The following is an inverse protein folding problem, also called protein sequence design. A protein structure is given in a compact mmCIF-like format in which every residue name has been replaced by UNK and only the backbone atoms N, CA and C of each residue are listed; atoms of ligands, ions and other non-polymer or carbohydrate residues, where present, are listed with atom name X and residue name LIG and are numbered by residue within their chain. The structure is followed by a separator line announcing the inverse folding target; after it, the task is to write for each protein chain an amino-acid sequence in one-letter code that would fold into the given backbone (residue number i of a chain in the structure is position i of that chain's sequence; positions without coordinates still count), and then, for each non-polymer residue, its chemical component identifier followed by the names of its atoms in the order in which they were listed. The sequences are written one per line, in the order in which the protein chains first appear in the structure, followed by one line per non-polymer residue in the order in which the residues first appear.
data_IF_737236412606
#
_entry.id   IF_737236412606
#
_cell.length_a   1.000
_cell.length_b   1.000
_cell.length_c   1.000
_cell.angle_alpha   90.00
_cell.angle_beta   90.00
_cell.angle_gamma   90.00
#
_symmetry.space_group_name_H-M   'P 1'
#
loop_
_entity.id
_entity.type
_entity.pdbx_description
1 polymer ?
#
# COMPACT_ATOMS: atom_id res chain seq x y z
N UNK A 1 10.79 -1.92 -88.24
CA UNK A 1 10.29 -1.77 -87.10
C UNK A 1 10.13 -0.43 -87.00
N UNK A 2 8.97 -0.22 -86.39
CA UNK A 2 8.02 1.25 -86.74
C UNK A 2 8.86 2.04 -85.23
N UNK A 3 9.33 2.94 -85.59
CA UNK A 3 10.57 4.03 -84.47
C UNK A 3 9.59 4.64 -83.48
N UNK A 4 8.66 5.14 -84.25
CA UNK A 4 7.34 5.45 -83.05
C UNK A 4 7.14 4.25 -81.31
N UNK A 5 6.82 3.03 -82.00
CA UNK A 5 6.59 1.81 -81.19
C UNK A 5 7.51 1.91 -80.32
N UNK A 6 8.61 2.43 -80.36
CA UNK A 6 9.96 1.90 -79.52
C UNK A 6 9.72 3.24 -78.45
N UNK A 7 9.54 4.27 -78.95
CA UNK A 7 9.08 5.83 -78.39
C UNK A 7 8.30 5.76 -76.94
N UNK A 8 7.17 5.09 -77.68
CA UNK A 8 5.84 4.38 -76.73
C UNK A 8 6.44 4.10 -76.03
N UNK A 9 6.94 2.79 -75.54
CA UNK A 9 7.28 1.61 -75.08
C UNK A 9 8.51 2.61 -73.98
N UNK A 10 9.26 3.03 -74.78
CA UNK A 10 10.41 3.56 -73.29
C UNK A 10 9.32 4.45 -72.63
N UNK A 11 8.90 5.65 -72.57
CA UNK A 11 7.82 6.67 -72.26
C UNK A 11 6.94 5.45 -70.86
N UNK A 12 6.23 4.70 -71.78
CA UNK A 12 5.39 3.79 -70.63
C UNK A 12 6.02 3.10 -69.50
N UNK A 13 7.37 2.46 -70.42
CA UNK A 13 8.53 2.09 -69.23
C UNK A 13 8.72 2.68 -68.25
N UNK A 14 9.07 4.07 -68.15
CA UNK A 14 9.77 4.98 -67.52
C UNK A 14 8.57 5.83 -66.72
N UNK A 15 7.11 5.93 -67.21
CA UNK A 15 6.08 6.54 -66.13
C UNK A 15 6.16 5.04 -65.36
N UNK A 16 5.83 3.86 -65.66
CA UNK A 16 5.83 2.83 -64.65
C UNK A 16 6.75 2.92 -63.29
N UNK A 17 7.74 2.92 -63.86
CA UNK A 17 9.19 2.87 -62.84
C UNK A 17 8.57 4.11 -62.03
N UNK A 18 8.38 5.73 -62.51
CA UNK A 18 8.29 6.53 -61.83
C UNK A 18 6.93 5.93 -60.93
N UNK A 19 6.20 5.59 -61.43
CA UNK A 19 5.22 5.40 -60.41
C UNK A 19 5.13 4.36 -59.46
N UNK A 20 6.36 3.20 -60.03
CA UNK A 20 6.28 2.02 -58.85
C UNK A 20 7.43 2.73 -57.51
N UNK A 21 8.51 3.96 -57.45
CA UNK A 21 9.63 4.14 -57.27
C UNK A 21 8.74 5.31 -55.93
N UNK A 22 7.12 6.21 -56.76
CA UNK A 22 6.26 6.78 -55.65
C UNK A 22 5.78 6.31 -54.99
N UNK A 23 5.38 4.81 -55.13
CA UNK A 23 4.74 3.91 -54.14
C UNK A 23 5.42 3.39 -53.47
N UNK A 24 6.71 3.17 -53.64
CA UNK A 24 7.92 2.48 -52.94
C UNK A 24 8.11 3.44 -51.86
N UNK A 25 8.16 4.28 -52.21
CA UNK A 25 8.64 5.61 -50.83
C UNK A 25 7.68 6.53 -49.75
N UNK A 26 6.38 6.21 -51.13
CA UNK A 26 5.45 6.35 -49.87
C UNK A 26 4.94 4.95 -49.03
N UNK A 27 5.05 4.08 -49.45
CA UNK A 27 4.94 2.59 -48.65
C UNK A 27 5.84 3.09 -47.48
N UNK A 28 7.13 3.06 -47.92
CA UNK A 28 8.05 3.09 -46.50
C UNK A 28 8.25 4.72 -45.61
N UNK A 29 7.62 5.57 -46.32
CA UNK A 29 7.28 6.86 -45.04
C UNK A 29 6.37 6.39 -44.32
N UNK A 30 4.97 5.77 -45.00
CA UNK A 30 4.14 5.33 -44.21
C UNK A 30 4.45 4.55 -42.87
N UNK A 31 4.91 3.49 -43.45
CA UNK A 31 5.70 2.11 -42.27
C UNK A 31 6.46 2.89 -41.45
N UNK A 32 7.39 4.37 -41.38
CA UNK A 32 8.14 4.65 -40.85
C UNK A 32 7.09 5.36 -39.47
N UNK A 33 6.15 6.03 -40.55
CA UNK A 33 5.45 7.16 -39.29
C UNK A 33 4.13 6.26 -38.86
N UNK A 34 3.92 4.84 -39.10
CA UNK A 34 3.20 3.75 -38.40
C UNK A 34 3.66 3.14 -37.22
N UNK A 35 5.70 3.19 -37.56
CA UNK A 35 6.21 2.56 -36.57
C UNK A 35 6.06 3.73 -35.28
N UNK A 36 6.55 4.29 -35.35
CA UNK A 36 6.47 5.81 -34.57
C UNK A 36 5.35 6.18 -33.87
N UNK A 37 3.78 6.34 -34.46
CA UNK A 37 2.68 6.14 -33.90
C UNK A 37 2.42 5.03 -32.77
N UNK A 38 3.06 3.62 -32.99
CA UNK A 38 2.90 2.77 -32.35
C UNK A 38 4.12 2.63 -31.28
N UNK A 39 5.03 3.47 -31.31
CA UNK A 39 6.06 3.34 -29.87
C UNK A 39 5.47 4.60 -29.14
N UNK A 40 4.63 5.61 -29.69
CA UNK A 40 3.94 6.82 -28.78
C UNK A 40 2.79 6.07 -28.22
N UNK A 41 2.36 5.38 -29.03
CA UNK A 41 1.02 4.70 -28.08
C UNK A 41 1.63 3.62 -27.38
N UNK A 42 2.43 2.99 -27.07
CA UNK A 42 2.92 2.25 -25.93
C UNK A 42 3.59 3.51 -24.80
N UNK A 43 4.37 4.11 -25.42
CA UNK A 43 4.58 5.15 -24.10
C UNK A 43 3.52 5.96 -23.41
N UNK A 44 2.47 6.33 -24.12
CA UNK A 44 1.03 6.77 -23.59
C UNK A 44 0.35 5.83 -22.59
N UNK A 45 0.31 4.50 -22.89
CA UNK A 45 -0.07 3.70 -22.72
C UNK A 45 0.39 3.50 -21.20
N UNK A 46 1.46 2.98 -20.79
CA UNK A 46 2.45 2.83 -19.99
C UNK A 46 2.24 3.90 -18.75
N UNK A 47 2.34 5.12 -19.58
CA UNK A 47 2.49 6.72 -18.65
C UNK A 47 1.11 6.24 -17.87
N UNK A 48 -0.02 6.01 -18.51
CA UNK A 48 -1.70 5.84 -18.11
C UNK A 48 -1.82 4.95 -17.05
N UNK A 49 -1.26 3.94 -17.46
CA UNK A 49 -1.01 2.82 -16.46
C UNK A 49 -0.22 3.24 -14.99
N UNK A 50 0.66 3.68 -15.19
CA UNK A 50 0.97 4.56 -13.75
C UNK A 50 0.71 5.51 -13.18
N UNK A 51 -0.15 6.50 -14.18
CA UNK A 51 -1.04 7.27 -13.51
C UNK A 51 -2.22 6.52 -12.98
N UNK A 52 -2.30 5.31 -13.15
CA UNK A 52 -4.04 4.94 -12.96
C UNK A 52 -3.48 4.15 -11.42
N UNK A 53 -2.48 3.86 -11.50
CA UNK A 53 -1.60 3.08 -10.35
C UNK A 53 -1.60 3.98 -9.28
N UNK A 54 -1.21 5.17 -9.40
CA UNK A 54 -1.26 6.02 -8.28
C UNK A 54 -1.99 6.86 -7.80
N UNK A 55 -3.36 6.71 -8.52
CA UNK A 55 -4.46 7.33 -8.31
C UNK A 55 -5.19 6.00 -7.81
N UNK A 56 -5.21 4.49 -8.19
CA UNK A 56 -5.65 3.92 -7.04
C UNK A 56 -5.32 3.99 -5.99
N UNK A 57 -4.34 3.77 -5.92
CA UNK A 57 -2.89 4.15 -4.36
C UNK A 57 -3.17 4.99 -3.46
N UNK A 58 -3.43 6.63 -4.12
CA UNK A 58 -3.84 7.70 -3.61
C UNK A 58 -5.14 7.34 -2.72
N UNK A 59 -6.47 7.37 -3.55
CA UNK A 59 -7.71 6.74 -3.16
C UNK A 59 -7.48 5.60 -2.02
N UNK A 60 -7.09 4.43 -2.09
CA UNK A 60 -6.56 3.59 -0.84
C UNK A 60 -6.29 3.81 0.13
N UNK A 61 -5.18 4.77 0.12
CA UNK A 61 -4.38 5.64 1.46
C UNK A 61 -5.49 6.53 2.12
N UNK A 62 -5.97 7.39 1.45
CA UNK A 62 -7.16 8.63 1.81
C UNK A 62 -8.51 7.65 2.37
N UNK A 63 -8.95 6.60 2.43
CA UNK A 63 -9.72 6.07 2.51
C UNK A 63 -9.52 5.40 3.71
N UNK A 64 -8.45 4.57 3.93
CA UNK A 64 -7.55 4.04 5.17
C UNK A 64 -7.26 4.83 6.21
N UNK A 65 -6.88 6.33 5.65
CA UNK A 65 -6.89 7.26 6.62
C UNK A 65 -8.46 7.73 7.67
N UNK A 66 -8.91 7.80 6.58
CA UNK A 66 -10.73 8.21 6.87
C UNK A 66 -11.24 6.78 7.88
N UNK A 67 -11.42 5.76 7.62
CA UNK A 67 -11.84 5.00 8.63
C UNK A 67 -10.92 4.82 9.90
N UNK A 68 -9.34 5.14 9.66
CA UNK A 68 -8.87 5.06 11.16
C UNK A 68 -9.25 6.55 11.60
N UNK A 69 -9.48 7.56 10.79
CA UNK A 69 -10.03 9.13 11.46
C UNK A 69 -11.44 8.13 12.52
N UNK A 70 -12.15 8.29 11.50
CA UNK A 70 -13.64 7.56 12.22
C UNK A 70 -13.36 6.64 13.54
N UNK A 71 -12.44 5.68 13.65
CA UNK A 71 -12.32 4.84 14.85
C UNK A 71 -11.55 5.23 16.05
N UNK A 72 -10.79 6.30 15.93
CA UNK A 72 -10.28 7.29 16.54
C UNK A 72 -11.56 8.28 17.16
N UNK A 73 -12.13 8.75 16.23
CA UNK A 73 -13.94 9.89 16.94
C UNK A 73 -14.31 8.65 18.26
N UNK A 74 -14.92 7.67 17.42
CA UNK A 74 -15.61 6.62 18.19
C UNK A 74 -14.74 6.13 20.07
N UNK A 75 -13.42 5.99 19.53
CA UNK A 75 -12.46 5.90 20.72
C UNK A 75 -12.21 7.50 21.73
N UNK A 76 -12.55 8.62 20.81
CA UNK A 76 -12.37 9.76 21.86
C UNK A 76 -13.70 10.02 22.56
N UNK A 77 -15.04 9.81 21.85
CA UNK A 77 -16.31 9.95 22.15
C UNK A 77 -16.14 9.05 23.58
N UNK A 78 -15.67 8.06 23.46
CA UNK A 78 -15.66 6.60 24.53
C UNK A 78 -14.64 7.00 25.76
N UNK A 79 -14.16 7.55 25.57
CA UNK A 79 -12.88 8.23 26.77
C UNK A 79 -13.51 9.45 27.38
N UNK A 80 -14.67 10.15 26.34
CA UNK A 80 -14.69 11.42 27.63
C UNK A 80 -16.29 11.43 27.93
N UNK A 81 -17.63 10.49 27.52
CA UNK A 81 -18.99 10.41 27.90
C UNK A 81 -19.01 10.26 29.60
N UNK A 82 -19.91 11.20 29.96
CA UNK A 82 -20.50 11.17 31.08
C UNK A 82 -21.90 10.95 31.22
N UNK A 83 -22.74 10.36 32.22
CA UNK A 83 -22.14 9.79 33.11
C UNK A 83 -21.62 8.55 32.25
N UNK A 84 -20.21 7.39 32.97
CA UNK A 84 -20.09 6.52 32.04
C UNK A 84 -21.15 5.73 31.89
N UNK A 85 -21.83 5.73 30.98
CA UNK A 85 -23.37 4.51 30.45
C UNK A 85 -23.41 3.91 29.52
N UNK A 86 -22.70 2.51 29.90
CA UNK A 86 -22.74 1.39 29.72
C UNK A 86 -21.36 1.35 28.66
N UNK A 87 -20.85 0.22 28.86
CA UNK A 87 -19.60 0.08 27.86
C UNK A 87 -20.22 0.51 26.06
N UNK A 88 -19.14 1.34 25.94
CA UNK A 88 -19.17 1.89 24.61
C UNK A 88 -19.58 1.14 23.61
N UNK A 89 -20.75 1.61 23.25
CA UNK A 89 -21.89 0.52 22.25
C UNK A 89 -20.70 -0.52 21.50
N UNK A 90 -20.44 -1.67 22.00
CA UNK A 90 -19.36 -3.04 21.65
C UNK A 90 -19.81 -2.54 20.20
N UNK A 91 -20.53 -2.58 19.73
CA UNK A 91 -21.16 -2.80 18.41
C UNK A 91 -20.77 -1.63 17.24
N UNK A 92 -20.83 -0.13 18.00
CA UNK A 92 -19.76 0.60 17.38
C UNK A 92 -18.65 0.68 17.30
N UNK A 93 -17.61 0.57 17.96
CA UNK A 93 -16.22 -0.07 18.19
C UNK A 93 -16.24 -1.19 17.26
N UNK A 94 -16.49 -2.59 17.66
CA UNK A 94 -16.39 -3.57 16.52
C UNK A 94 -16.36 -3.05 15.22
N UNK A 95 -17.60 -2.41 14.94
CA UNK A 95 -17.68 -1.83 13.27
C UNK A 95 -16.33 -0.84 12.86
N UNK A 96 -16.19 -0.51 14.22
CA UNK A 96 -15.43 0.95 13.49
C UNK A 96 -13.51 0.29 13.30
N UNK A 97 -13.31 -0.84 14.05
CA UNK A 97 -12.23 -1.56 13.98
C UNK A 97 -12.47 -2.37 12.81
N UNK A 98 -13.60 -3.79 12.49
CA UNK A 98 -13.50 -3.89 11.25
C UNK A 98 -13.31 -3.08 9.65
N UNK A 99 -13.88 -1.72 9.62
CA UNK A 99 -13.99 -0.88 8.98
C UNK A 99 -12.32 -0.23 8.49
N UNK A 100 -11.37 -0.65 9.43
CA UNK A 100 -10.23 -0.36 9.27
C UNK A 100 -9.38 -1.71 8.86
N UNK A 101 -9.90 -2.53 9.27
CA UNK A 101 -8.86 -4.13 8.69
C UNK A 101 -9.61 -4.21 7.04
N UNK A 102 -10.55 -3.94 6.87
CA UNK A 102 -11.42 -4.12 5.50
C UNK A 102 -10.37 -3.08 4.23
N UNK A 103 -10.20 -1.99 5.23
CA UNK A 103 -9.51 -0.71 4.51
C UNK A 103 -7.96 -1.05 3.98
N UNK A 104 -7.45 -1.61 5.67
CA UNK A 104 -6.05 -2.11 5.31
C UNK A 104 -5.71 -3.13 4.33
N UNK A 105 -6.76 -3.94 3.99
CA UNK A 105 -7.00 -4.81 2.48
C UNK A 105 -6.18 -4.24 1.61
N UNK A 106 -7.04 -3.12 0.94
CA UNK A 106 -6.79 -2.48 -0.20
C UNK A 106 -5.74 -1.60 0.00
N UNK A 107 -5.46 -1.41 0.99
CA UNK A 107 -3.42 -0.57 0.80
C UNK A 107 -2.27 -1.82 0.73
N UNK A 108 -2.57 -2.99 1.58
CA UNK A 108 -2.24 -4.41 1.10
C UNK A 108 -1.65 -4.77 -0.77
N UNK A 109 -3.13 -4.14 -1.10
CA UNK A 109 -3.15 -4.75 -2.42
C UNK A 109 -2.64 -3.52 -3.57
N UNK A 110 -2.25 -2.34 -2.83
CA UNK A 110 -2.31 -1.43 -3.88
C UNK A 110 -0.98 -0.66 -3.89
N UNK A 111 -0.50 -0.90 -2.67
CA UNK A 111 0.71 -0.09 -1.87
C UNK A 111 1.92 -1.06 -1.76
N UNK A 112 3.10 -0.36 -1.58
CA UNK A 112 4.15 -1.50 -1.40
C UNK A 112 4.14 -1.50 -0.13
N UNK A 113 5.06 -2.69 0.26
CA UNK A 113 5.03 -3.66 1.68
C UNK A 113 5.28 -2.32 2.91
N UNK A 114 6.25 -1.61 2.47
CA UNK A 114 5.82 -0.19 3.62
C UNK A 114 4.87 0.17 4.04
N UNK A 115 4.41 0.72 3.26
CA UNK A 115 2.95 1.30 3.91
C UNK A 115 2.70 0.32 4.35
N UNK A 116 1.97 -0.59 3.88
CA UNK A 116 1.63 -2.26 4.10
C UNK A 116 2.09 -2.32 6.09
N UNK A 117 2.91 -2.40 5.81
CA UNK A 117 3.96 -2.24 7.44
C UNK A 117 3.25 -1.45 8.62
N UNK A 118 3.04 -0.46 7.94
CA UNK A 118 3.07 1.05 8.68
C UNK A 118 1.31 1.11 9.08
N UNK A 119 0.63 0.87 8.02
CA UNK A 119 -1.21 0.18 8.19
C UNK A 119 -1.13 -0.67 9.20
N UNK A 120 -0.39 -1.63 9.25
CA UNK A 120 -0.57 -3.07 10.00
C UNK A 120 0.33 -2.31 11.95
N UNK A 121 0.57 -1.37 12.03
CA UNK A 121 1.10 -1.07 12.98
C UNK A 121 0.40 -0.29 13.73
N UNK A 122 -0.63 1.16 12.83
CA UNK A 122 -1.72 1.97 13.22
C UNK A 122 -2.94 0.81 13.47
N UNK A 123 -3.27 -0.83 13.05
CA UNK A 123 -4.49 -0.79 13.27
C UNK A 123 -4.02 -1.71 14.61
N UNK A 124 -2.75 -2.64 14.85
CA UNK A 124 -2.46 -3.01 15.98
C UNK A 124 -2.82 -1.75 17.14
N UNK A 125 -2.31 -0.23 16.91
CA UNK A 125 -2.27 0.85 17.71
C UNK A 125 -3.77 1.07 17.94
N UNK A 126 -4.71 0.96 17.02
CA UNK A 126 -6.23 1.14 17.31
C UNK A 126 -6.74 -0.12 18.12
N UNK A 127 -6.15 -1.83 18.15
CA UNK A 127 -6.57 -2.52 18.55
C UNK A 127 -5.92 -2.78 20.12
N UNK A 128 -5.00 -2.18 20.27
CA UNK A 128 -4.56 -2.17 21.41
C UNK A 128 -5.33 -0.75 22.65
N UNK A 129 -5.58 0.40 22.36
CA UNK A 129 -5.86 1.58 22.55
C UNK A 129 -7.87 1.12 22.86
N UNK A 130 -8.40 0.60 21.92
CA UNK A 130 -9.68 -0.89 22.64
C UNK A 130 -9.61 -1.23 23.26
N UNK A 131 -9.01 -2.23 23.65
CA UNK A 131 -8.64 -3.01 24.89
C UNK A 131 -7.80 -1.97 25.99
N UNK A 132 -7.22 -0.79 25.75
CA UNK A 132 -6.98 -0.11 26.89
C UNK A 132 -8.35 0.34 27.51
N UNK A 133 -8.95 0.91 26.90
CA UNK A 133 -10.15 1.49 26.89
C UNK A 133 -11.42 0.91 27.58
N UNK A 134 -11.60 -0.73 27.06
CA UNK A 134 -11.83 -1.45 27.50
C UNK A 134 -12.21 -2.14 28.87
N UNK A 135 -10.88 -2.02 29.41
CA UNK A 135 -10.02 -2.19 30.67
C UNK A 135 -10.33 -1.12 31.85
N UNK A 136 -9.88 0.23 31.43
CA UNK A 136 -10.32 0.74 32.30
C UNK A 136 -12.03 1.04 32.51
N UNK A 137 -13.31 0.82 31.59
CA UNK A 137 -14.68 0.12 32.24
C UNK A 137 -15.05 -0.61 32.67
N UNK A 138 -14.30 -1.67 32.52
CA UNK A 138 -14.30 -3.11 32.78
C UNK A 138 -13.84 -2.71 34.85
N UNK A 139 -12.75 -2.46 34.77
CA UNK A 139 -12.25 -2.05 36.23
C UNK A 139 -12.95 -1.18 37.05
N UNK A 140 -14.00 -0.18 36.87
CA UNK A 140 -15.13 0.68 37.42
C UNK A 140 -16.23 -0.26 37.37
N UNK A 141 -16.80 -1.23 36.74
CA UNK A 141 -18.08 -1.97 36.74
C UNK A 141 -17.66 -3.07 37.88
N UNK A 142 -16.35 -3.47 37.81
CA UNK A 142 -15.67 -4.28 39.37
C UNK A 142 -16.21 -3.98 40.81
N UNK A 143 -15.64 -2.60 40.84
CA UNK A 143 -15.36 -1.85 42.11
C UNK A 143 -16.45 -0.79 42.27
N UNK A 144 -17.42 -0.42 41.20
CA UNK A 144 -18.63 0.07 41.47
C UNK A 144 -20.33 -0.62 42.29
N UNK A 145 -20.05 -1.79 42.15
CA UNK A 145 -21.15 -3.14 41.55
C UNK A 145 -21.40 -3.44 43.65
N UNK A 146 -20.36 -2.97 44.24
CA UNK A 146 -20.26 -3.39 45.62
C UNK A 146 -20.50 -2.54 46.75
N UNK A 147 -20.36 -1.28 46.58
CA UNK A 147 -20.73 -0.27 47.67
C UNK A 147 -21.48 1.20 47.26
N UNK A 148 -21.77 0.94 46.34
CA UNK A 148 -22.91 2.07 45.84
C UNK A 148 -23.92 2.50 46.60
N UNK A 149 -24.28 2.05 47.75
CA UNK A 149 -25.33 1.86 48.61
C UNK A 149 -25.66 3.35 49.57
N UNK A 150 -24.54 3.85 49.82
CA UNK A 150 -24.45 4.82 51.13
C UNK A 150 -23.78 6.37 50.99
N UNK A 151 -23.41 6.80 49.76
CA UNK A 151 -22.90 7.87 49.87
C UNK A 151 -23.63 9.10 48.77
N UNK A 152 -24.35 10.04 49.09
CA UNK A 152 -25.09 10.68 48.36
C UNK A 152 -23.90 11.42 47.28
N UNK A 153 -24.25 11.40 46.12
CA UNK A 153 -23.79 12.59 45.28
C UNK A 153 -22.18 12.41 44.76
N UNK A 154 -21.38 11.26 44.14
CA UNK A 154 -20.42 10.99 43.57
C UNK A 154 -20.51 11.46 42.46
N UNK A 155 -20.04 11.85 41.38
CA UNK A 155 -20.95 12.57 40.04
C UNK A 155 -19.46 11.27 38.93
N UNK A 156 -20.44 10.57 38.08
CA UNK A 156 -19.21 9.66 37.74
C UNK A 156 -18.42 10.51 36.49
N UNK A 157 -17.25 9.83 37.56
CA UNK A 157 -15.68 10.06 36.36
C UNK A 157 -16.29 9.03 35.11
N UNK A 158 -15.32 9.56 34.19
CA UNK A 158 -15.22 9.62 32.45
C UNK A 158 -13.55 8.43 32.93
N UNK A 159 -13.85 7.78 32.11
CA UNK A 159 -12.52 7.14 31.36
C UNK A 159 -11.44 7.58 31.07
N UNK A 160 -11.07 8.75 30.80
CA UNK A 160 -10.31 9.90 30.88
C UNK A 160 -9.62 9.66 32.28
N UNK A 161 -10.45 9.98 33.11
CA UNK A 161 -10.39 10.65 35.03
C UNK A 161 -10.28 9.40 35.04
N UNK A 162 -10.63 8.77 35.02
CA UNK A 162 -9.99 7.17 35.77
C UNK A 162 -8.72 6.28 35.39
N UNK A 163 -8.25 6.93 33.79
CA UNK A 163 -7.05 6.54 33.28
C UNK A 163 -6.17 7.63 32.85
N UNK A 164 -5.66 8.56 33.36
CA UNK A 164 -5.63 9.58 32.36
C UNK A 164 -3.68 9.14 31.80
N UNK A 165 -3.25 8.55 32.35
CA UNK A 165 -1.72 8.17 32.16
C UNK A 165 -1.98 7.15 31.11
N UNK A 166 -2.62 6.22 30.71
CA UNK A 166 -3.34 5.15 29.69
C UNK A 166 -3.61 5.74 28.43
N UNK A 167 -4.96 6.86 28.45
CA UNK A 167 -5.12 7.67 27.81
C UNK A 167 -3.83 8.64 27.17
N UNK A 168 -2.85 9.04 27.81
CA UNK A 168 -1.88 9.67 27.27
C UNK A 168 -1.07 9.08 26.53
N UNK A 169 -0.85 7.80 27.22
CA UNK A 169 0.21 7.07 26.13
C UNK A 169 -0.27 5.80 25.24
N UNK A 170 -1.56 6.56 24.84
CA UNK A 170 -1.93 5.81 23.71
C UNK A 170 -2.03 6.83 23.02
N UNK A 171 -2.27 8.23 22.91
CA UNK A 171 -2.40 9.31 22.15
C UNK A 171 -1.14 9.45 21.45
N UNK A 172 -0.15 8.92 22.36
CA UNK A 172 1.68 9.25 21.70
C UNK A 172 1.98 7.89 20.85
N UNK A 173 1.25 6.77 20.81
CA UNK A 173 1.14 5.97 19.96
C UNK A 173 0.61 6.13 18.40
N UNK A 174 -0.34 6.23 18.92
CA UNK A 174 -1.28 7.03 17.97
C UNK A 174 -0.87 7.88 16.96
N UNK A 175 -0.47 9.27 17.99
CA UNK A 175 0.20 10.21 16.83
C UNK A 175 1.03 9.33 16.19
N UNK A 176 2.74 8.45 16.60
CA UNK A 176 3.77 8.06 16.31
C UNK A 176 3.29 7.44 14.63
N UNK A 177 2.51 6.14 15.10
CA UNK A 177 2.19 5.23 13.90
C UNK A 177 1.18 5.96 12.82
N UNK A 178 0.18 7.12 13.13
CA UNK A 178 -0.01 7.69 12.19
C UNK A 178 0.74 8.23 11.13
N UNK A 179 1.86 9.34 11.69
CA UNK A 179 2.87 10.01 11.01
C UNK A 179 3.87 8.81 10.31
N UNK A 180 4.16 7.89 10.79
CA UNK A 180 4.73 7.10 9.99
C UNK A 180 4.05 6.55 8.73
N UNK A 181 2.87 6.26 9.19
CA UNK A 181 1.80 5.67 7.98
C UNK A 181 1.64 6.76 6.70
N UNK A 182 1.75 8.06 7.09
CA UNK A 182 1.65 9.19 6.23
C UNK A 182 3.05 9.43 5.35
N UNK A 183 4.20 9.41 6.30
CA UNK A 183 5.02 9.55 5.41
C UNK A 183 5.58 7.86 4.64
N UNK A 184 5.63 7.06 5.13
CA UNK A 184 5.53 5.97 3.99
C UNK A 184 4.56 6.00 2.71
N UNK A 185 3.21 6.49 2.86
CA UNK A 185 2.87 6.80 1.79
C UNK A 185 2.74 7.75 0.67
N UNK A 186 3.15 9.23 1.48
CA UNK A 186 3.99 9.70 0.69
C UNK A 186 4.94 9.18 0.48
N UNK A 187 6.48 9.17 0.55
CA UNK A 187 7.54 8.18 -0.15
C UNK A 187 6.90 7.42 -1.53
N UNK A 188 5.67 6.39 -1.17
CA UNK A 188 5.53 5.84 -2.07
C UNK A 188 4.09 6.40 -2.88
N UNK A 189 4.24 7.54 -2.55
CA UNK A 189 3.29 8.39 -4.11
C UNK A 189 4.59 9.27 -5.09
N UNK A 190 5.21 9.50 -4.37
CA UNK A 190 6.57 10.84 -5.03
C UNK A 190 7.55 9.78 -5.62
N UNK A 191 7.86 8.45 -5.20
CA UNK A 191 8.61 7.55 -5.59
C UNK A 191 8.62 6.88 -7.23
N UNK A 192 7.26 6.48 -7.30
CA UNK A 192 7.06 6.14 -8.82
C UNK A 192 6.78 7.31 -9.73
N UNK A 193 7.77 8.32 -9.46
CA UNK A 193 7.73 9.54 -10.76
C UNK A 193 9.17 9.13 -10.94
N UNK A 194 10.27 8.58 -10.29
CA UNK A 194 11.62 8.43 -10.59
C UNK A 194 12.01 7.45 -11.76
N UNK A 195 11.36 7.25 -12.59
CA UNK A 195 11.49 5.88 -13.44
C UNK A 195 13.05 5.55 -13.92
N UNK A 196 13.89 5.74 -12.67
CA UNK A 196 15.84 5.06 -12.64
C UNK A 196 15.69 3.93 -12.45
N UNK A 197 14.85 2.66 -12.52
CA UNK A 197 14.55 1.53 -12.94
C UNK A 197 14.46 1.54 -14.17
N UNK A 198 15.67 2.21 -15.15
CA UNK A 198 15.85 1.35 -16.35
C UNK A 198 16.64 0.28 -15.93
N UNK A 199 15.88 -0.81 -17.09
CA UNK A 199 16.76 -2.43 -16.47
C UNK A 199 18.36 -2.55 -16.92
N UNK A 200 18.98 -1.46 -16.95
CA UNK A 200 20.50 -1.32 -17.72
C UNK A 200 21.01 -1.82 -16.57
N UNK A 201 20.89 -2.17 -14.81
CA UNK A 201 21.62 -2.51 -14.15
C UNK A 201 21.96 -3.84 -14.00
N UNK A 202 20.96 -4.77 -14.88
CA UNK A 202 21.29 -6.66 -14.77
C UNK A 202 22.07 -7.12 -15.87
N UNK A 203 22.19 -6.18 -16.90
CA UNK A 203 23.18 -6.59 -18.02
C UNK A 203 24.85 -6.59 -17.34
N UNK A 204 24.93 -6.06 -16.28
CA UNK A 204 26.43 -6.26 -15.78
C UNK A 204 26.87 -7.22 -15.12
N UNK A 205 25.79 -8.03 -14.34
CA UNK A 205 26.42 -9.41 -13.58
C UNK A 205 26.63 -10.80 -14.58
N UNK A 206 26.97 -10.84 -15.92
CA UNK A 206 26.79 -11.69 -16.34
C UNK A 206 27.80 -11.92 -17.54
N UNK A 207 28.89 -12.13 -16.75
CA UNK A 207 30.52 -12.08 -16.86
C UNK A 207 31.37 -12.70 -16.59
N UNK A 208 31.52 -13.51 -15.94
CA UNK A 208 33.00 -14.45 -15.58
C UNK A 208 32.41 -16.11 -14.99
N UNK A 209 32.79 -16.85 -15.98
CA UNK A 209 32.74 -18.55 -15.63
C UNK A 209 33.54 -18.71 -14.53
N UNK A 210 33.13 -19.75 -13.86
CA UNK A 210 33.74 -20.60 -12.94
C UNK A 210 32.60 -22.09 -12.40
N UNK A 211 33.26 -22.87 -13.12
CA UNK A 211 32.66 -24.18 -12.63
C UNK A 211 33.53 -25.09 -12.17
N UNK A 212 32.78 -25.97 -11.36
CA UNK A 212 32.67 -25.96 -9.94
C UNK A 212 33.97 -27.08 -8.90
N UNK A 213 33.51 -26.69 -7.55
CA UNK A 213 34.64 -27.25 -6.67
C UNK A 213 33.13 -28.36 -5.65
N UNK A 214 33.68 -29.50 -5.69
CA UNK A 214 32.89 -30.45 -4.46
C UNK A 214 33.77 -30.66 -3.69
N UNK A 215 33.71 -30.03 -2.44
CA UNK A 215 34.13 -30.77 -0.99
C UNK A 215 33.13 -29.79 0.12
N UNK A 216 32.26 -31.14 0.69
CA UNK A 216 32.87 -32.21 1.66
C UNK A 216 33.13 -31.62 2.76
N UNK A 217 32.13 -31.97 3.95
CA UNK A 217 32.90 -32.06 5.21
C UNK A 217 32.10 -31.39 6.07
N UNK A 218 31.64 -30.65 7.30
CA UNK A 218 31.21 -32.02 8.09
C UNK A 218 31.23 -30.77 9.66
N UNK A 219 31.05 -31.35 10.77
CA UNK A 219 30.54 -30.53 12.02
C UNK A 219 29.45 -29.85 12.28
N UNK A 220 27.91 -31.00 12.51
CA UNK A 220 27.98 -31.63 13.93
C UNK A 220 27.93 -30.48 15.27
N UNK A 221 26.96 -30.51 15.47
CA UNK A 221 26.32 -29.45 16.98
C UNK A 221 25.72 -30.11 17.87
N UNK A 222 25.81 -29.72 18.84
CA UNK A 222 25.17 -30.87 19.62
C UNK A 222 24.00 -30.55 20.28
N UNK A 223 23.18 -31.75 21.03
CA UNK A 223 21.98 -32.01 20.88
C UNK A 223 21.90 -31.55 22.69
N UNK A 224 21.71 -30.16 23.13
CA UNK A 224 21.50 -29.70 24.12
C UNK A 224 20.12 -30.22 25.04
N UNK A 225 20.39 -31.54 26.04
CA UNK A 225 19.36 -32.36 26.75
C UNK A 225 18.23 -31.44 27.60
N UNK A 226 17.11 -31.67 27.39
CA UNK A 226 16.00 -31.48 28.33
C UNK A 226 15.54 -32.24 29.64
N UNK A 227 16.30 -31.71 30.41
CA UNK A 227 16.05 -32.28 31.93
C UNK A 227 14.25 -33.09 32.24
N UNK A 228 14.25 -33.77 32.54
CA UNK A 228 13.08 -34.37 33.27
C UNK A 228 12.38 -33.57 34.26
N UNK A 229 11.02 -32.79 34.33
CA UNK A 229 10.47 -32.52 35.49
C UNK A 229 9.90 -33.99 36.37
N UNK A 230 9.91 -34.07 37.32
CA UNK A 230 9.23 -35.18 37.87
C UNK A 230 8.36 -34.52 38.51
N UNK A 231 7.08 -35.59 38.85
CA UNK A 231 5.84 -35.30 39.59
C UNK A 231 5.88 -34.27 40.53
#
# INVERSE_FOLDING_TARGET
MNPTVAVALITALSTLAAAGLAALVSARTTARQLRHQAALAREERAEQRAAARREARGLAYEQFLGRVDAAYRVLDEGWTARPFAEPLPWQAGFTARRAVDEALIRVQLTGPEEVAGAGRAVVRGLAEEFRTHAGAVGERATFGAGDQRESGHEVPLSAVELAPDARSAALRVRFATSRRFVAAARAALDGDGDGTDGPESAALAGGENGPPGPSAEGEDAPREDRPHRAQ
#
